data_IF_510407429504
#
_entry.id   IF_510407429504
#
_cell.length_a   1.000
_cell.length_b   1.000
_cell.length_c   1.000
_cell.angle_alpha   90.00
_cell.angle_beta   90.00
_cell.angle_gamma   90.00
#
_symmetry.space_group_name_H-M   'P 1'
#
loop_
_entity.id
_entity.type
_entity.pdbx_description
1 polymer ?
#
# COMPACT_ATOMS: atom_id res chain seq x y z
N UNK A 1 19.43 84.75 -17.55
CA UNK A 1 18.62 84.17 -16.24
C UNK A 1 17.46 83.24 -16.86
N UNK A 2 17.61 82.03 -16.18
CA UNK A 2 16.71 81.28 -17.29
C UNK A 2 16.08 79.63 -15.93
N UNK A 3 14.59 79.81 -14.96
CA UNK A 3 14.52 79.20 -14.37
C UNK A 3 14.80 77.54 -14.16
N UNK A 4 15.36 77.05 -13.50
CA UNK A 4 15.62 76.03 -12.79
C UNK A 4 14.32 75.00 -12.12
N UNK A 5 13.55 75.05 -12.54
CA UNK A 5 11.99 74.28 -12.73
C UNK A 5 11.82 72.78 -13.58
N UNK A 6 12.46 72.35 -14.30
CA UNK A 6 12.23 71.33 -15.68
C UNK A 6 12.99 69.95 -15.36
N UNK A 7 13.76 69.71 -13.97
CA UNK A 7 14.55 68.39 -13.89
C UNK A 7 13.73 67.42 -13.19
N UNK A 8 12.51 67.98 -12.02
CA UNK A 8 11.92 67.16 -11.32
C UNK A 8 10.83 66.23 -11.64
N UNK A 9 10.52 66.21 -12.98
CA UNK A 9 9.44 65.23 -13.35
C UNK A 9 10.03 64.22 -13.98
N UNK A 10 11.00 63.58 -13.92
CA UNK A 10 11.46 62.41 -14.75
C UNK A 10 12.29 61.58 -13.93
N UNK A 11 12.12 61.15 -12.82
CA UNK A 11 12.11 60.55 -11.81
C UNK A 11 11.07 60.22 -10.99
N UNK A 12 9.69 59.43 -11.66
CA UNK A 12 8.81 58.57 -10.53
C UNK A 12 9.48 57.37 -10.40
N UNK A 13 9.88 57.32 -9.19
CA UNK A 13 10.11 56.03 -8.14
C UNK A 13 8.80 55.38 -8.63
N UNK A 14 9.12 54.47 -9.94
CA UNK A 14 8.11 53.42 -9.32
C UNK A 14 8.45 52.68 -8.08
N UNK A 15 7.29 52.21 -7.15
CA UNK A 15 7.35 51.51 -5.85
C UNK A 15 7.57 50.10 -6.57
N UNK A 16 8.85 49.23 -6.81
CA UNK A 16 8.66 48.12 -6.65
C UNK A 16 8.57 47.29 -5.81
N UNK A 17 7.41 47.42 -5.62
CA UNK A 17 6.94 46.02 -4.53
C UNK A 17 7.30 44.70 -5.29
N UNK A 18 8.22 44.18 -4.49
CA UNK A 18 8.43 42.93 -5.29
C UNK A 18 7.68 42.05 -5.35
N UNK A 19 7.68 41.02 -6.59
CA UNK A 19 6.99 40.43 -6.98
C UNK A 19 6.01 39.38 -5.93
N UNK A 20 4.95 39.26 -5.63
CA UNK A 20 4.38 38.51 -4.61
C UNK A 20 4.61 36.97 -5.12
N UNK A 21 5.39 36.37 -4.08
CA UNK A 21 5.77 35.33 -4.69
C UNK A 21 4.77 34.26 -5.07
N UNK A 22 4.35 33.66 -6.41
CA UNK A 22 3.71 33.22 -6.85
C UNK A 22 3.26 32.02 -6.01
N UNK A 23 2.48 31.80 -5.52
CA UNK A 23 1.01 31.37 -4.77
C UNK A 23 1.62 29.68 -5.27
N UNK A 24 2.21 28.77 -4.15
CA UNK A 24 2.59 27.39 -4.65
C UNK A 24 1.04 26.76 -5.50
N UNK A 25 1.08 25.78 -6.58
CA UNK A 25 0.06 25.45 -7.06
C UNK A 25 -0.48 24.25 -6.10
N UNK A 26 -1.58 24.52 -5.49
CA UNK A 26 -2.56 24.07 -4.26
C UNK A 26 -2.90 22.48 -5.13
N UNK A 27 -2.61 21.73 -4.24
CA UNK A 27 -2.74 20.29 -4.36
C UNK A 27 -4.46 19.84 -4.74
N UNK A 28 -4.73 19.39 -5.41
CA UNK A 28 -6.03 19.31 -6.08
C UNK A 28 -6.12 17.10 -5.96
N UNK A 29 -7.01 16.91 -5.61
CA UNK A 29 -7.44 15.53 -5.81
C UNK A 29 -8.17 15.31 -6.80
N UNK A 30 -7.88 13.93 -7.08
CA UNK A 30 -8.76 13.62 -8.55
C UNK A 30 -10.02 13.04 -7.59
N UNK A 31 -11.06 13.94 -8.11
CA UNK A 31 -12.57 13.45 -7.74
C UNK A 31 -13.37 12.14 -8.62
N UNK A 32 -12.38 11.65 -9.80
CA UNK A 32 -12.76 10.36 -10.86
C UNK A 32 -12.33 9.22 -10.05
N UNK A 33 -11.86 8.69 -8.83
CA UNK A 33 -11.53 7.91 -7.85
C UNK A 33 -12.73 7.70 -7.22
N UNK A 34 -13.49 6.79 -7.43
CA UNK A 34 -14.75 6.77 -6.07
C UNK A 34 -14.56 5.57 -5.60
N UNK A 35 -13.44 4.15 -5.39
CA UNK A 35 -12.90 3.76 -4.47
C UNK A 35 -11.57 3.85 -4.38
N UNK A 36 -10.59 4.47 -3.53
CA UNK A 36 -9.47 4.68 -3.58
C UNK A 36 -8.69 3.59 -2.59
N UNK A 37 -7.49 3.44 -3.33
CA UNK A 37 -6.68 2.67 -1.90
C UNK A 37 -6.13 3.25 -0.97
N UNK A 38 -6.49 2.55 0.20
CA UNK A 38 -5.90 3.28 1.74
C UNK A 38 -5.73 2.01 2.50
N UNK A 39 -4.80 2.96 3.16
CA UNK A 39 -3.53 2.32 3.97
C UNK A 39 -4.28 3.04 5.72
N UNK A 40 -4.17 2.56 6.60
CA UNK A 40 -4.01 3.06 8.35
C UNK A 40 -2.73 2.91 8.83
N UNK A 41 -2.22 4.60 9.26
CA UNK A 41 -1.24 5.00 10.15
C UNK A 41 -1.80 5.05 11.23
N UNK A 42 -0.89 3.95 12.45
CA UNK A 42 -1.05 4.13 14.08
C UNK A 42 -0.15 4.78 14.69
N UNK A 43 -1.20 5.54 15.29
CA UNK A 43 -0.19 6.59 16.53
C UNK A 43 -0.21 6.29 18.13
N UNK A 44 0.80 6.24 19.12
CA UNK A 44 0.52 6.20 20.27
C UNK A 44 0.32 7.40 21.17
N UNK A 45 0.17 8.22 20.67
CA UNK A 45 -0.27 9.64 21.39
C UNK A 45 -1.03 10.38 19.91
N UNK A 46 -2.10 11.25 20.20
CA UNK A 46 -2.99 11.96 19.97
C UNK A 46 -2.09 12.91 18.77
N UNK A 47 -2.34 13.40 17.66
CA UNK A 47 -1.79 13.72 15.84
C UNK A 47 -1.37 15.06 16.55
N UNK A 48 -0.58 14.77 16.50
CA UNK A 48 0.47 17.01 16.16
C UNK A 48 1.02 16.97 15.13
N UNK A 49 0.72 16.69 14.00
CA UNK A 49 1.84 16.64 12.77
C UNK A 49 0.95 18.02 12.09
N UNK A 50 1.99 19.22 11.87
CA UNK A 50 2.07 20.13 10.86
C UNK A 50 2.30 20.14 9.60
N UNK A 51 1.54 20.63 8.82
CA UNK A 51 2.08 20.21 6.97
C UNK A 51 3.75 20.39 6.55
N UNK A 52 3.81 21.75 6.97
CA UNK A 52 5.37 22.02 6.74
C UNK A 52 6.28 21.00 7.06
N UNK A 53 5.90 20.78 8.14
CA UNK A 53 7.02 19.25 8.95
C UNK A 53 6.61 18.28 8.20
N UNK A 54 5.44 17.49 7.69
CA UNK A 54 5.38 16.49 6.96
C UNK A 54 5.64 16.89 5.33
N UNK A 55 5.72 17.38 5.17
CA UNK A 55 6.19 18.21 3.15
C UNK A 55 7.55 18.00 3.45
N UNK A 56 8.51 18.45 4.58
CA UNK A 56 9.77 18.33 4.91
C UNK A 56 10.39 16.78 5.34
N UNK A 57 9.45 15.56 5.47
CA UNK A 57 9.50 14.07 5.17
C UNK A 57 9.16 13.69 3.96
N UNK A 58 8.69 14.24 3.61
CA UNK A 58 8.15 13.67 2.62
C UNK A 58 9.11 14.15 1.31
N UNK A 59 9.62 15.47 1.39
CA UNK A 59 10.90 15.92 0.54
C UNK A 59 11.99 14.79 0.65
N UNK A 60 12.52 14.39 1.59
CA UNK A 60 13.55 13.31 2.12
C UNK A 60 13.58 11.91 1.76
N UNK A 61 12.15 11.31 1.78
CA UNK A 61 12.06 10.19 0.86
C UNK A 61 12.59 9.76 -0.46
N UNK A 62 12.51 10.53 -1.25
CA UNK A 62 12.92 10.49 -2.62
C UNK A 62 13.82 11.33 -3.32
N UNK A 63 14.72 11.60 -3.97
CA UNK A 63 15.23 12.97 -4.71
C UNK A 63 14.12 13.47 -6.17
N UNK A 64 13.15 12.51 -6.32
CA UNK A 64 12.11 12.70 -6.96
C UNK A 64 11.09 13.58 -6.17
N UNK A 65 10.90 13.50 -5.23
CA UNK A 65 10.01 14.41 -4.40
C UNK A 65 10.40 15.02 -4.03
N UNK A 66 11.43 15.95 -3.80
CA UNK A 66 12.22 17.38 -3.66
C UNK A 66 10.73 18.46 -3.49
N UNK A 67 10.13 18.29 -4.75
CA UNK A 67 8.99 19.02 -5.03
C UNK A 67 7.68 19.16 -3.94
N UNK A 68 8.07 17.71 -3.18
CA UNK A 68 6.25 17.12 -2.48
C UNK A 68 6.10 18.53 -1.56
N UNK A 69 4.68 18.39 -1.32
CA UNK A 69 4.01 19.42 -0.65
C UNK A 69 2.55 18.80 0.41
N UNK A 70 2.63 19.49 1.53
CA UNK A 70 1.35 19.32 2.18
C UNK A 70 0.54 20.44 2.36
N UNK A 71 -0.61 20.40 2.42
CA UNK A 71 -2.05 21.31 3.08
C UNK A 71 -2.69 20.53 3.75
N UNK A 72 -3.13 21.15 4.46
CA UNK A 72 -4.10 21.03 5.94
C UNK A 72 -5.10 21.49 6.04
N UNK A 73 -6.15 21.70 6.29
CA UNK A 73 -7.46 22.29 6.52
C UNK A 73 -6.81 23.01 8.06
N UNK A 74 -7.27 24.31 8.02
CA UNK A 74 -7.52 24.64 9.47
C UNK A 74 -8.50 24.69 9.96
N UNK A 75 -8.58 24.21 11.68
CA UNK A 75 -9.25 23.46 12.68
C UNK A 75 -10.09 22.66 12.46
N UNK A 76 -9.73 21.37 12.05
CA UNK A 76 -9.73 20.42 12.18
C UNK A 76 -8.43 19.68 12.83
N UNK A 77 -8.50 18.45 13.64
CA UNK A 77 -7.36 17.72 14.27
C UNK A 77 -5.87 17.22 13.14
N UNK A 78 -6.50 16.91 11.81
CA UNK A 78 -5.94 17.00 10.87
C UNK A 78 -6.21 16.38 9.79
N UNK A 79 -7.35 16.71 8.66
CA UNK A 79 -7.70 16.96 7.10
C UNK A 79 -6.43 17.61 5.88
N UNK A 80 -6.21 16.53 5.16
CA UNK A 80 -5.43 17.16 4.20
C UNK A 80 -5.48 16.50 2.67
N UNK A 81 -4.31 17.29 2.35
CA UNK A 81 -3.23 16.52 1.37
C UNK A 81 -2.17 16.44 1.11
N UNK A 82 -0.94 15.48 0.52
CA UNK A 82 -0.18 15.39 0.63
C UNK A 82 0.09 14.78 -1.09
N UNK A 83 1.19 15.60 -1.37
CA UNK A 83 1.12 15.14 -3.31
C UNK A 83 2.82 15.50 -3.94
N UNK A 84 3.23 14.92 -4.84
CA UNK A 84 4.29 15.37 -5.36
C UNK A 84 4.02 15.09 -7.08
N UNK A 85 4.10 15.39 -7.43
CA UNK A 85 3.97 15.32 -9.52
C UNK A 85 2.35 14.81 -9.74
N UNK A 86 2.15 13.54 -10.07
CA UNK A 86 1.08 13.19 -10.60
C UNK A 86 0.48 12.32 -9.10
N UNK A 87 1.14 12.35 -7.88
CA UNK A 87 0.49 12.00 -6.49
C UNK A 87 -0.11 12.97 -5.93
N UNK A 88 -1.27 12.47 -5.45
CA UNK A 88 -1.95 12.91 -4.48
C UNK A 88 -2.91 11.76 -3.33
N UNK A 89 -2.63 12.16 -2.19
CA UNK A 89 -2.74 11.38 -1.26
C UNK A 89 -3.57 12.12 -0.17
N UNK A 90 -4.47 12.03 0.48
CA UNK A 90 -5.42 12.42 0.94
C UNK A 90 -5.30 11.76 2.64
N UNK A 91 -5.01 12.80 3.64
CA UNK A 91 -5.20 12.12 5.10
C UNK A 91 -6.30 12.65 5.59
N UNK A 92 -6.96 11.99 6.45
CA UNK A 92 -7.54 11.95 7.85
C UNK A 92 -7.30 11.31 8.91
N UNK A 93 -6.97 12.55 9.90
CA UNK A 93 -6.27 12.11 11.26
C UNK A 93 -7.68 11.75 12.17
N UNK A 94 -7.50 10.91 12.91
CA UNK A 94 -8.64 10.68 14.08
C UNK A 94 -7.85 10.57 15.43
N UNK A 95 -7.87 11.20 16.32
CA UNK A 95 -7.69 10.90 17.70
C UNK A 95 -8.20 10.28 18.43
N UNK A 96 -8.95 8.71 17.59
CA UNK A 96 -8.94 7.83 18.28
C UNK A 96 -8.66 6.32 17.78
N UNK A 97 -8.73 5.39 18.58
CA UNK A 97 -7.77 3.77 18.45
C UNK A 97 -8.31 3.11 16.91
N UNK A 98 -8.10 2.68 16.02
CA UNK A 98 -8.57 1.34 15.25
C UNK A 98 -9.50 0.43 15.96
N UNK A 99 -10.19 0.78 14.65
CA UNK A 99 -11.59 -1.20 15.21
C UNK A 99 -11.04 -1.90 15.98
N UNK A 100 -11.30 -2.41 16.57
CA UNK A 100 -10.65 -3.87 17.32
C UNK A 100 -10.42 -4.76 15.95
N UNK A 101 -12.04 -4.60 15.22
CA UNK A 101 -12.03 -5.79 14.28
C UNK A 101 -10.66 -5.90 13.30
N UNK A 102 -10.15 -4.72 12.76
CA UNK A 102 -9.55 -4.19 11.90
C UNK A 102 -7.91 -4.48 12.58
N UNK A 103 -7.76 -4.68 13.56
CA UNK A 103 -6.64 -4.68 14.54
C UNK A 103 -6.02 -6.14 14.32
N UNK A 104 -7.31 -6.47 15.18
CA UNK A 104 -7.27 -8.53 15.39
C UNK A 104 -7.06 -9.17 13.61
N UNK A 105 -7.71 -7.97 12.57
CA UNK A 105 -7.28 -9.27 10.78
C UNK A 105 -6.09 -8.85 10.74
N UNK A 106 -5.37 -7.43 11.28
CA UNK A 106 -4.12 -7.16 10.48
C UNK A 106 -3.02 -6.82 11.59
N UNK A 107 -3.09 -6.61 12.90
CA UNK A 107 -2.12 -7.18 13.42
C UNK A 107 -1.63 -8.08 14.12
N UNK A 108 -2.89 -8.86 14.74
CA UNK A 108 -2.14 -10.17 15.44
C UNK A 108 -1.47 -10.93 14.81
N UNK A 109 -1.64 -11.23 13.76
CA UNK A 109 -1.18 -12.50 13.06
C UNK A 109 0.11 -12.33 11.80
N UNK A 110 0.44 -10.48 12.45
CA UNK A 110 1.43 -9.85 11.55
C UNK A 110 2.85 -11.04 12.07
N UNK A 111 3.96 -10.75 10.78
CA UNK A 111 5.00 -11.61 10.82
C UNK A 111 6.21 -10.26 11.43
N UNK A 112 6.00 -9.73 12.92
CA UNK A 112 6.90 -9.10 13.41
C UNK A 112 6.88 -9.07 14.79
N UNK A 113 7.89 -8.49 15.31
CA UNK A 113 8.23 -7.89 16.42
C UNK A 113 6.90 -7.87 17.87
N UNK A 114 6.73 -9.07 18.76
CA UNK A 114 5.16 -8.82 19.50
C UNK A 114 5.37 -7.08 20.39
N UNK A 115 6.57 -6.64 20.73
CA UNK A 115 6.54 -5.08 21.60
C UNK A 115 5.81 -4.36 20.21
N UNK A 116 5.92 -4.43 18.88
CA UNK A 116 5.71 -3.75 18.10
C UNK A 116 3.80 -4.01 17.93
N UNK A 117 3.50 -5.16 18.22
CA UNK A 117 2.35 -5.50 17.98
C UNK A 117 1.31 -4.92 19.38
N UNK A 118 2.30 -5.08 20.69
CA UNK A 118 1.59 -4.20 21.74
C UNK A 118 1.06 -3.05 21.63
N UNK A 119 2.50 -2.57 21.33
CA UNK A 119 1.92 -0.80 21.38
C UNK A 119 1.17 -0.30 20.03
N UNK A 120 0.84 -1.60 19.00
CA UNK A 120 -0.10 -0.93 17.68
C UNK A 120 -1.75 -1.20 18.72
N UNK A 121 -1.48 -2.08 19.49
CA UNK A 121 -3.31 -2.49 20.07
C UNK A 121 -3.44 -1.03 21.53
N UNK A 122 -1.93 -0.60 21.58
CA UNK A 122 -2.42 0.09 22.40
C UNK A 122 -2.65 1.89 21.75
N UNK A 123 -2.87 1.73 20.52
CA UNK A 123 -2.57 3.30 19.69
C UNK A 123 -3.85 3.61 20.49
N UNK A 124 -3.34 5.32 20.17
CA UNK A 124 -4.43 6.60 20.56
C UNK A 124 -5.46 6.88 19.52
N UNK A 125 -4.12 7.01 18.44
CA UNK A 125 -5.06 7.77 17.23
C UNK A 125 -4.36 7.15 15.91
N UNK A 126 -5.16 7.30 14.50
CA UNK A 126 -4.68 7.11 13.47
C UNK A 126 -4.50 8.02 12.34
N UNK A 127 -4.28 7.41 11.23
CA UNK A 127 -4.56 8.15 10.05
C UNK A 127 -5.25 7.32 8.86
N UNK A 128 -5.87 7.95 8.37
CA UNK A 128 -6.49 7.06 6.75
C UNK A 128 -5.67 7.72 5.80
N UNK A 129 -4.84 6.68 5.01
CA UNK A 129 -4.35 7.86 3.82
C UNK A 129 -4.95 7.36 2.68
N UNK A 130 -5.97 8.01 1.87
CA UNK A 130 -6.37 7.21 0.65
C UNK A 130 -5.83 8.17 -0.53
N UNK A 131 -5.44 7.01 -1.54
CA UNK A 131 -5.16 7.23 -2.75
C UNK A 131 -5.67 8.35 -3.61
N UNK A 132 -5.24 9.47 -3.99
CA UNK A 132 -6.16 10.53 -4.82
C UNK A 132 -6.00 10.92 -5.75
N UNK A 133 -5.04 10.82 -6.36
CA UNK A 133 -3.68 11.11 -7.29
C UNK A 133 -4.23 10.83 -8.63
N UNK A 134 -3.36 10.99 -10.05
CA UNK A 134 -3.41 10.95 -11.20
C UNK A 134 -2.68 9.48 -11.93
N UNK A 135 -2.43 8.65 -11.08
CA UNK A 135 -1.91 7.29 -11.60
C UNK A 135 -2.91 6.17 -11.94
N UNK A 136 -3.08 5.38 -12.98
CA UNK A 136 -4.03 4.69 -13.23
C UNK A 136 -3.29 3.19 -12.54
N UNK A 137 -2.46 2.85 -12.27
CA UNK A 137 -1.42 1.58 -11.54
C UNK A 137 -1.63 1.92 -10.03
N UNK A 138 -2.25 0.29 -10.22
CA UNK A 138 -2.23 0.38 -8.23
C UNK A 138 -1.04 -0.11 -7.77
N UNK A 139 0.19 -0.73 -8.09
CA UNK A 139 1.56 -0.05 -7.77
C UNK A 139 2.11 0.94 -7.45
N UNK A 140 1.77 1.70 -8.29
CA UNK A 140 1.87 3.30 -8.00
C UNK A 140 1.36 3.79 -7.32
N UNK A 141 0.25 3.28 -6.90
CA UNK A 141 -0.34 4.16 -5.84
C UNK A 141 -0.33 3.49 -4.43
N UNK A 142 -0.17 2.47 -4.34
CA UNK A 142 0.11 1.93 -2.93
C UNK A 142 1.88 2.45 -2.73
N UNK A 143 2.59 2.26 -3.89
CA UNK A 143 3.79 2.88 -3.40
C UNK A 143 3.86 4.22 -2.72
N UNK A 144 2.96 5.33 -3.44
CA UNK A 144 2.62 6.50 -2.94
C UNK A 144 1.72 6.15 -1.81
N UNK A 145 0.93 5.84 -0.87
CA UNK A 145 0.18 5.49 0.14
C UNK A 145 2.16 4.80 0.98
N UNK A 146 2.57 4.07 0.57
CA UNK A 146 3.48 3.59 1.17
C UNK A 146 4.54 4.77 1.87
N UNK A 147 5.18 5.51 1.17
CA UNK A 147 5.88 6.41 0.68
C UNK A 147 5.17 7.71 2.21
N UNK A 148 4.30 8.24 1.79
CA UNK A 148 3.70 9.38 2.72
C UNK A 148 3.72 8.32 4.21
N UNK A 149 3.27 7.45 4.27
CA UNK A 149 3.39 6.14 5.48
C UNK A 149 4.61 6.75 6.49
N UNK A 150 5.57 6.03 5.40
CA UNK A 150 6.77 5.77 5.80
C UNK A 150 7.64 6.87 6.52
N UNK A 151 7.01 8.42 5.63
CA UNK A 151 7.09 9.85 6.03
C UNK A 151 6.85 10.74 7.37
N UNK A 152 5.65 9.72 8.02
CA UNK A 152 4.93 9.93 8.99
C UNK A 152 6.03 9.20 10.35
N UNK A 153 6.82 8.04 10.12
CA UNK A 153 7.30 7.88 10.66
C UNK A 153 8.22 8.39 11.89
N UNK A 154 8.98 9.57 11.83
CA UNK A 154 9.33 10.66 12.50
C UNK A 154 8.64 11.54 13.54
N UNK A 155 7.58 10.91 13.04
CA UNK A 155 5.93 11.76 14.05
C UNK A 155 6.04 10.95 14.88
N UNK A 156 6.12 9.63 15.30
CA UNK A 156 5.70 8.33 15.70
C UNK A 156 4.97 7.46 15.66
N UNK A 157 4.61 6.97 14.28
CA UNK A 157 3.74 5.96 13.75
C UNK A 157 4.65 4.44 14.09
N UNK A 158 3.72 4.00 14.32
CA UNK A 158 3.83 2.34 15.02
C UNK A 158 3.84 1.66 13.83
N UNK A 159 2.53 1.66 13.52
CA UNK A 159 2.71 0.52 12.21
C UNK A 159 1.97 0.91 10.81
N UNK A 160 1.67 0.16 10.01
CA UNK A 160 0.68 0.68 8.45
C UNK A 160 0.09 -0.15 8.37
N UNK A 161 -0.98 -0.29 8.26
CA UNK A 161 -2.20 -1.40 7.91
C UNK A 161 -2.77 -1.06 6.48
N UNK A 162 -2.89 -2.44 6.06
CA UNK A 162 -3.72 -2.89 4.74
C UNK A 162 -5.30 -3.75 5.15
N UNK A 163 -5.98 -2.62 5.73
CA UNK A 163 -7.05 -3.40 5.83
C UNK A 163 -7.71 -4.33 5.00
N UNK A 164 -7.52 -3.67 3.74
CA UNK A 164 -8.31 -4.75 2.66
C UNK A 164 -7.34 -5.83 2.37
N UNK A 165 -5.75 -6.04 2.90
CA UNK A 165 -5.03 -6.97 2.55
C UNK A 165 -5.35 -8.15 3.10
N UNK A 166 -5.84 -7.48 5.02
CA UNK A 166 -5.61 -8.06 6.29
C UNK A 166 -4.08 -7.89 6.54
N UNK A 167 -3.08 -7.43 6.58
CA UNK A 167 -1.77 -7.26 6.49
C UNK A 167 -1.73 -5.88 7.24
N UNK A 168 -0.37 -5.91 7.99
CA UNK A 168 0.35 -4.67 8.22
C UNK A 168 1.82 -5.04 8.49
N UNK A 169 2.55 -3.82 8.64
CA UNK A 169 4.58 -3.54 8.51
C UNK A 169 4.62 -2.68 9.38
N UNK A 170 5.25 -2.89 10.36
CA UNK A 170 6.08 -1.78 11.51
C UNK A 170 6.51 -0.80 10.58
N UNK A 171 6.58 0.46 11.16
CA UNK A 171 6.41 1.64 10.58
C UNK A 171 8.34 1.62 10.14
N UNK A 172 8.85 2.16 9.80
CA UNK A 172 10.26 2.44 9.46
C UNK A 172 10.62 1.60 8.71
N UNK A 173 10.12 0.65 7.70
CA UNK A 173 10.67 -0.30 7.31
C UNK A 173 11.67 0.03 6.03
N UNK A 174 11.41 1.09 5.64
CA UNK A 174 12.48 1.66 4.42
C UNK A 174 13.62 2.20 5.24
N UNK A 175 13.79 2.29 6.28
CA UNK A 175 15.16 2.85 7.24
C UNK A 175 16.25 2.68 6.57
N UNK A 176 16.51 1.33 6.59
CA UNK A 176 17.82 0.87 6.18
C UNK A 176 17.90 0.81 4.67
N UNK A 177 16.93 0.92 3.82
CA UNK A 177 17.40 1.72 2.20
C UNK A 177 17.72 2.70 1.98
N UNK A 178 19.25 2.85 1.35
CA UNK A 178 19.29 4.26 0.70
C UNK A 178 18.81 4.92 -0.23
N UNK A 179 17.60 6.07 0.42
CA UNK A 179 17.21 7.28 -0.40
C UNK A 179 16.73 7.27 -1.29
N UNK A 180 18.03 7.36 -2.50
CA UNK A 180 18.02 7.04 -4.07
C UNK A 180 17.36 5.56 -4.55
N UNK A 181 17.12 5.02 -3.65
CA UNK A 181 17.11 3.33 -4.09
C UNK A 181 15.76 2.52 -3.70
N UNK A 182 15.43 3.65 -2.63
CA UNK A 182 13.36 3.22 -2.51
C UNK A 182 12.46 3.05 -3.13
N UNK A 183 12.31 3.94 -3.80
CA UNK A 183 11.57 3.89 -4.87
C UNK A 183 11.75 2.31 -5.68
N UNK A 184 13.13 1.93 -6.49
CA UNK A 184 13.35 0.63 -6.85
C UNK A 184 13.14 -0.40 -6.03
N UNK A 185 13.36 -0.48 -4.98
CA UNK A 185 13.12 -1.55 -3.94
C UNK A 185 11.69 -1.52 -3.71
N UNK A 186 10.86 -0.85 -3.77
CA UNK A 186 9.50 -0.78 -3.39
C UNK A 186 8.60 -1.35 -4.29
N UNK A 187 9.22 -1.20 -5.85
CA UNK A 187 8.69 -1.71 -7.16
C UNK A 187 9.50 -3.29 -6.89
N UNK A 188 10.31 -3.67 -6.53
CA UNK A 188 10.93 -4.90 -6.46
C UNK A 188 10.70 -5.84 -4.82
N UNK A 189 9.88 -4.96 -4.10
CA UNK A 189 9.14 -5.81 -2.95
C UNK A 189 7.95 -7.16 -3.50
N UNK A 190 7.98 -8.03 -2.57
CA UNK A 190 6.96 -8.85 -2.94
C UNK A 190 5.63 -8.30 -2.61
N UNK A 191 4.69 -8.71 -3.94
CA UNK A 191 3.55 -7.72 -3.36
C UNK A 191 2.83 -8.82 -2.15
N UNK A 192 2.94 -10.30 -1.59
CA UNK A 192 2.11 -10.68 -0.97
C UNK A 192 2.78 -10.44 0.51
N UNK A 193 4.23 -9.18 0.59
CA UNK A 193 4.65 -9.13 1.76
C UNK A 193 4.00 -7.41 1.87
N UNK A 194 3.78 -6.72 1.28
CA UNK A 194 3.61 -5.11 1.65
C UNK A 194 2.14 -5.11 0.35
N UNK A 195 2.00 -5.23 0.07
CA UNK A 195 0.13 -4.59 -0.75
C UNK A 195 -0.97 -5.77 -0.58
N UNK A 196 -0.44 -7.12 -0.75
CA UNK A 196 -1.33 -7.89 -0.47
C UNK A 196 -1.33 -8.78 0.99
N UNK A 197 -1.95 -9.47 1.34
CA UNK A 197 -1.65 -10.55 2.94
C UNK A 197 -1.87 -11.87 2.05
N UNK A 198 -0.91 -12.47 3.48
CA UNK A 198 -0.82 -13.68 3.63
C UNK A 198 -1.50 -13.82 4.62
N UNK A 199 -2.75 -15.04 5.13
CA UNK A 199 -3.34 -15.59 6.20
C UNK A 199 -3.38 -16.99 5.73
N UNK A 200 -3.21 -17.86 6.88
CA UNK A 200 -3.16 -18.83 7.40
C UNK A 200 -4.84 -19.48 8.10
N UNK A 201 -5.57 -20.37 8.25
CA UNK A 201 -6.56 -20.68 8.87
C UNK A 201 -7.06 -21.78 9.20
N UNK A 202 -7.10 -22.44 10.40
CA UNK A 202 -7.69 -24.18 10.58
C UNK A 202 -9.08 -23.97 9.97
N UNK A 203 -9.57 -24.88 9.56
CA UNK A 203 -11.00 -24.96 9.43
C UNK A 203 -11.38 -26.56 9.47
N UNK A 204 -12.35 -26.44 11.03
CA UNK A 204 -13.11 -27.25 11.58
C UNK A 204 -13.39 -28.56 10.83
N UNK A 205 -12.85 -29.98 10.88
CA UNK A 205 -12.94 -31.04 10.41
C UNK A 205 -11.77 -31.17 8.91
N UNK A 206 -11.32 -29.82 8.34
CA UNK A 206 -10.41 -29.95 7.51
C UNK A 206 -8.75 -30.66 7.90
N UNK A 207 -8.04 -31.81 7.07
CA UNK A 207 -7.08 -32.09 7.76
C UNK A 207 -5.81 -31.40 6.87
N UNK A 208 -5.27 -30.17 7.48
CA UNK A 208 -4.28 -29.55 7.07
C UNK A 208 -4.85 -27.91 7.04
N UNK A 209 -4.10 -27.40 6.24
CA UNK A 209 -4.09 -25.67 6.82
C UNK A 209 -4.40 -24.84 5.56
N UNK A 210 -5.48 -24.23 5.49
CA UNK A 210 -5.97 -23.37 4.28
C UNK A 210 -4.64 -21.99 4.60
N UNK A 211 -4.11 -21.86 2.93
CA UNK A 211 -3.15 -20.16 3.14
C UNK A 211 -3.80 -19.78 1.94
N UNK A 212 -4.20 -18.22 1.56
CA UNK A 212 -4.59 -17.53 0.76
C UNK A 212 -3.85 -16.40 0.81
N UNK A 213 -3.82 -15.43 -0.12
CA UNK A 213 -3.73 -13.96 -0.54
C UNK A 213 -4.93 -13.60 -0.24
N UNK A 214 -4.90 -12.32 0.53
CA UNK A 214 -6.27 -11.08 -0.10
C UNK A 214 -5.48 -9.84 -0.59
N UNK A 215 -6.37 -9.51 -1.17
CA UNK A 215 -5.91 -7.50 -1.99
C UNK A 215 -5.54 -7.61 -3.39
N UNK A 216 -5.23 -9.10 -3.75
CA UNK A 216 -5.13 -9.42 -5.87
C UNK A 216 -6.05 -8.56 -6.45
N UNK A 217 -7.16 -8.59 -5.90
CA UNK A 217 -8.16 -7.82 -6.34
C UNK A 217 -8.26 -6.19 -6.91
N UNK A 218 -7.22 -5.48 -6.02
CA UNK A 218 -6.91 -4.04 -6.21
C UNK A 218 -5.68 -4.29 -7.47
N UNK A 219 -5.13 -4.85 -7.77
CA UNK A 219 -4.54 -4.95 -8.92
C UNK A 219 -4.94 -5.75 -9.99
N UNK A 220 -5.89 -6.20 -10.32
CA UNK A 220 -7.00 -6.90 -11.21
C UNK A 220 -6.93 -8.46 -11.36
N UNK A 221 -6.61 -9.02 -10.22
CA UNK A 221 -5.70 -9.86 -10.27
C UNK A 221 -6.90 -10.87 -9.36
N UNK A 222 -6.61 -12.47 -9.74
CA UNK A 222 -7.68 -13.14 -8.54
C UNK A 222 -6.25 -13.31 -6.95
N UNK A 223 -7.02 -13.28 -6.30
CA UNK A 223 -6.53 -14.12 -4.61
C UNK A 223 -6.23 -15.83 -5.03
N UNK A 224 -5.09 -16.29 -4.26
CA UNK A 224 -4.70 -17.37 -4.52
C UNK A 224 -4.36 -18.31 -3.16
N UNK A 225 -5.64 -19.26 -2.85
CA UNK A 225 -5.85 -20.23 -1.59
C UNK A 225 -5.18 -21.62 -2.44
N UNK A 226 -4.68 -22.57 -1.11
CA UNK A 226 -4.19 -23.70 -1.51
C UNK A 226 -4.38 -24.03 -0.11
N UNK A 227 -4.57 -25.72 0.08
CA UNK A 227 -4.37 -27.05 1.29
C UNK A 227 -3.53 -26.74 1.73
N UNK A 228 -2.15 -26.67 2.50
CA UNK A 228 -1.07 -26.97 3.06
C UNK A 228 -1.44 -28.25 3.98
N UNK A 229 0.12 -28.96 3.86
CA UNK A 229 -0.37 -29.99 5.24
C UNK A 229 -0.12 -29.60 6.76
N UNK A 230 0.34 -28.67 6.53
CA UNK A 230 0.06 -27.91 7.61
C UNK A 230 0.81 -26.29 7.89
N UNK A 231 0.94 -25.31 8.93
CA UNK A 231 1.77 -24.12 8.91
C UNK A 231 3.18 -24.04 8.55
N UNK A 232 4.00 -25.50 8.85
CA UNK A 232 5.53 -25.52 8.45
C UNK A 232 5.34 -24.85 7.02
N UNK A 233 4.55 -25.32 5.81
CA UNK A 233 4.80 -24.78 5.06
C UNK A 233 4.33 -23.26 4.57
N UNK A 234 4.04 -22.67 4.99
CA UNK A 234 3.35 -21.08 4.83
C UNK A 234 4.46 -20.37 4.33
N UNK A 235 5.93 -20.58 4.56
CA UNK A 235 6.55 -19.58 3.90
C UNK A 235 6.48 -20.38 2.08
N UNK A 236 7.01 -21.27 2.09
CA UNK A 236 6.65 -21.95 0.44
C UNK A 236 5.60 -21.35 -0.20
N UNK A 237 4.82 -21.49 0.18
CA UNK A 237 3.33 -21.40 -0.47
C UNK A 237 3.13 -19.82 -0.68
N UNK A 238 3.43 -19.07 0.54
CA UNK A 238 3.88 -17.38 0.63
C UNK A 238 4.77 -17.35 -0.82
N UNK A 239 5.71 -17.84 -1.15
CA UNK A 239 6.97 -17.67 -2.16
C UNK A 239 5.88 -17.76 -3.24
N UNK A 240 5.18 -18.89 -3.54
CA UNK A 240 4.38 -19.64 -4.58
C UNK A 240 3.59 -18.25 -4.88
N UNK A 241 2.98 -18.13 -4.37
CA UNK A 241 1.56 -16.91 -4.61
C UNK A 241 2.20 -15.76 -5.00
N UNK A 242 3.72 -15.42 -4.37
CA UNK A 242 3.97 -13.92 -4.22
C UNK A 242 4.74 -14.00 -6.00
N UNK A 243 5.63 -15.19 -6.45
CA UNK A 243 5.91 -15.30 -7.82
C UNK A 243 4.65 -15.50 -8.89
N UNK A 244 3.75 -15.87 -8.46
CA UNK A 244 2.67 -16.01 -9.58
C UNK A 244 2.05 -14.65 -9.77
N UNK A 245 1.22 -14.08 -8.58
CA UNK A 245 0.97 -12.60 -8.49
C UNK A 245 1.87 -11.83 -9.22
N UNK A 246 3.17 -11.69 -8.92
CA UNK A 246 3.85 -10.57 -9.70
C UNK A 246 4.14 -10.82 -11.26
N UNK A 247 4.40 -12.89 -11.43
CA UNK A 247 4.21 -12.95 -13.38
C UNK A 247 3.10 -12.37 -13.37
N UNK A 248 1.82 -12.58 -12.87
CA UNK A 248 0.50 -12.34 -13.39
C UNK A 248 0.20 -10.68 -13.57
N UNK A 249 0.79 -9.60 -13.12
CA UNK A 249 0.59 -8.15 -12.61
C UNK A 249 2.17 -7.67 -13.93
N UNK A 250 3.22 -8.66 -14.14
CA UNK A 250 4.39 -8.10 -14.61
C UNK A 250 4.15 -8.56 -16.31
N UNK A 251 3.53 -9.76 -16.74
CA UNK A 251 3.36 -9.96 -17.98
C UNK A 251 1.75 -9.72 -18.72
N UNK A 252 0.99 -9.43 -17.26
CA UNK A 252 -0.40 -9.06 -17.94
C UNK A 252 -1.66 -10.57 -18.65
N UNK A 253 -0.54 -11.32 -17.81
CA UNK A 253 -1.05 -13.11 -18.43
C UNK A 253 -2.45 -13.10 -17.38
N UNK A 254 -3.54 -13.72 -18.01
CA UNK A 254 -4.35 -13.78 -17.10
C UNK A 254 -4.45 -15.90 -16.31
N UNK A 255 -4.88 -16.16 -15.03
CA UNK A 255 -4.86 -17.03 -14.84
C UNK A 255 -6.84 -17.36 -14.38
N UNK A 256 -6.44 -18.57 -15.24
CA UNK A 256 -8.25 -19.22 -15.24
C UNK A 256 -8.32 -20.75 -14.58
N UNK A 257 -9.63 -20.98 -13.62
CA UNK A 257 -9.98 -22.47 -13.07
C UNK A 257 -9.89 -23.13 -14.77
N UNK A 258 -9.11 -24.61 -14.41
CA UNK A 258 -8.83 -25.72 -15.62
C UNK A 258 -7.34 -25.82 -15.89
N UNK A 259 -6.67 -24.19 -15.49
CA UNK A 259 -5.09 -23.59 -16.11
C UNK A 259 -4.37 -24.76 -15.25
N UNK A 260 -3.34 -25.37 -16.15
CA UNK A 260 -2.18 -26.23 -15.51
C UNK A 260 -1.20 -25.81 -16.43
N UNK A 261 -0.10 -24.82 -15.51
CA UNK A 261 0.76 -24.62 -15.45
C UNK A 261 2.18 -24.86 -15.24
N UNK A 262 3.49 -25.11 -15.82
CA UNK A 262 4.79 -26.25 -15.30
C UNK A 262 5.51 -25.12 -14.35
N UNK A 263 5.66 -25.49 -12.74
CA UNK A 263 6.52 -24.49 -11.70
C UNK A 263 7.54 -25.01 -11.84
N UNK A 264 8.11 -26.05 -12.15
CA UNK A 264 9.51 -26.88 -12.12
C UNK A 264 9.65 -28.03 -13.19
N UNK A 265 10.75 -29.34 -12.91
CA UNK A 265 10.90 -29.91 -13.86
C UNK A 265 9.80 -30.75 -14.14
N UNK A 266 9.22 -31.25 -12.73
CA UNK A 266 8.51 -32.57 -12.30
C UNK A 266 6.93 -32.02 -11.77
N UNK A 267 7.11 -30.42 -11.63
CA UNK A 267 5.80 -30.11 -10.91
C UNK A 267 5.00 -28.84 -11.81
N UNK A 268 3.50 -29.75 -11.25
CA UNK A 268 2.66 -28.79 -12.13
C UNK A 268 1.81 -28.05 -11.65
N UNK A 269 1.05 -26.51 -11.12
CA UNK A 269 0.49 -25.88 -10.70
C UNK A 269 -0.98 -26.17 -11.58
N UNK A 270 -1.81 -26.95 -10.71
CA UNK A 270 -3.23 -26.67 -11.02
C UNK A 270 -4.43 -26.00 -10.75
N UNK A 271 -4.98 -25.40 -11.07
CA UNK A 271 -6.02 -24.20 -10.77
C UNK A 271 -6.91 -23.90 -10.96
N UNK A 272 -8.37 -24.10 -10.13
CA UNK A 272 -9.55 -24.34 -10.32
C UNK A 272 -10.52 -23.37 -9.21
N UNK A 273 -11.86 -22.93 -9.72
CA UNK A 273 -12.62 -22.24 -8.45
C UNK A 273 -12.60 -23.13 -7.20
N UNK A 274 -13.28 -22.51 -5.97
CA UNK A 274 -13.71 -22.66 -4.85
C UNK A 274 -14.56 -23.86 -5.06
N UNK A 275 -14.35 -24.91 -4.29
CA UNK A 275 -16.06 -26.04 -3.97
C UNK A 275 -16.93 -24.65 -3.71
N UNK A 276 -17.98 -25.48 -3.28
CA UNK A 276 -19.17 -24.69 -2.39
C UNK A 276 -18.96 -24.94 -0.63
N UNK A 277 -18.11 -26.13 -0.24
CA UNK A 277 -18.10 -26.54 1.11
C UNK A 277 -16.50 -25.58 1.17
N UNK A 278 -16.03 -24.60 0.53
CA UNK A 278 -15.17 -23.99 0.53
C UNK A 278 -15.72 -22.36 0.38
N UNK A 279 -16.72 -22.26 1.26
CA UNK A 279 -17.79 -21.23 1.21
C UNK A 279 -16.37 -19.79 2.09
N UNK A 280 -15.49 -20.77 2.56
CA UNK A 280 -14.82 -19.78 3.74
C UNK A 280 -14.09 -19.11 2.69
N UNK A 281 -13.46 -19.10 1.78
CA UNK A 281 -12.37 -18.69 0.60
C UNK A 281 -13.32 -17.51 -0.04
N UNK A 282 -14.07 -17.28 -0.07
CA UNK A 282 -14.51 -15.88 -0.50
C UNK A 282 -14.49 -15.26 -0.16
N UNK A 283 -14.74 -13.68 -0.60
CA UNK A 283 -14.19 -12.51 -0.60
C UNK A 283 -14.11 -11.60 -1.65
N UNK A 284 -13.74 -10.08 -1.72
CA UNK A 284 -14.08 -9.12 -2.71
C UNK A 284 -13.73 -9.52 -4.01
N UNK A 285 -12.31 -10.47 -4.10
CA UNK A 285 -12.40 -10.70 -5.13
C UNK A 285 -12.54 -12.01 -5.66
N UNK A 286 -11.96 -12.06 -7.11
CA UNK A 286 -12.12 -13.63 -7.56
C UNK A 286 -10.99 -14.12 -6.62
N UNK A 287 -11.09 -15.69 -6.25
CA UNK A 287 -10.08 -16.51 -5.74
C UNK A 287 -10.28 -18.05 -6.50
N UNK A 288 -8.98 -18.38 -6.49
CA UNK A 288 -8.60 -19.42 -7.48
C UNK A 288 -7.70 -20.46 -6.37
N UNK A 289 -8.61 -21.81 -6.19
CA UNK A 289 -7.84 -22.45 -5.75
C UNK A 289 -6.50 -23.62 -6.73
N UNK A 290 -5.63 -23.17 -5.56
CA UNK A 290 -3.74 -24.31 -6.15
C UNK A 290 -3.77 -25.47 -6.11
N UNK A 291 -3.52 -26.27 -6.65
CA UNK A 291 -2.90 -27.87 -6.38
C UNK A 291 -1.85 -27.79 -6.89
N UNK A 292 -0.72 -29.16 -6.67
CA UNK A 292 0.15 -29.57 -6.88
C UNK A 292 -0.24 -30.61 -7.56
N UNK A 293 0.69 -31.34 -8.86
CA UNK A 293 0.15 -32.38 -9.70
C UNK A 293 1.96 -32.82 -9.63
N UNK A 294 2.14 -34.22 -9.59
CA UNK A 294 3.51 -34.53 -10.22
C UNK A 294 3.36 -35.08 -11.72
N UNK A 295 4.25 -35.07 -12.21
CA UNK A 295 4.51 -35.56 -13.68
C UNK A 295 3.61 -37.14 -13.94
N UNK A 296 3.76 -37.88 -13.00
CA UNK A 296 2.46 -38.85 -13.41
C UNK A 296 1.34 -38.74 -13.38
N UNK A 297 0.96 -38.13 -12.52
CA UNK A 297 -0.24 -36.94 -11.92
C UNK A 297 -1.01 -36.98 -13.49
N UNK A 298 -0.20 -35.90 -13.97
CA UNK A 298 -0.59 -35.58 -15.55
C UNK A 298 -0.90 -36.75 -16.80
N UNK A 299 0.57 -37.63 -16.71
CA UNK A 299 0.53 -38.90 -17.55
C UNK A 299 -0.66 -39.74 -17.93
N UNK A 300 -1.25 -39.85 -16.54
CA UNK A 300 -2.19 -40.79 -15.88
C UNK A 300 -3.56 -40.34 -16.21
N UNK A 301 -3.72 -38.63 -16.37
CA UNK A 301 -4.97 -38.43 -17.10
C UNK A 301 -5.10 -37.74 -18.13
N UNK A 302 -4.23 -37.88 -19.19
CA UNK A 302 -4.20 -37.96 -20.65
C UNK A 302 -4.31 -39.07 -21.21
N UNK A 303 -3.94 -40.00 -20.50
CA UNK A 303 -4.22 -42.13 -20.71
C UNK A 303 -5.94 -41.64 -20.69
N UNK A 304 -6.51 -41.14 -19.71
CA UNK A 304 -7.91 -41.88 -19.55
C UNK A 304 -8.40 -40.94 -20.09
N UNK A 305 -8.50 -39.95 -20.24
CA UNK A 305 -9.00 -38.87 -21.93
C UNK A 305 -9.35 -39.08 -22.86
#
# INVERSE_FOLDING_TARGET
>A
MLPMSLLSRFFGRKDDKPPKPAAAPSLTANAAIDNPLCLQVLFPEPLAIEAPALAAQLQKMHPSMRGAACEFLPGLDLLGLAGWDKHVVRLVGMNAPMPRQCMDACVTYAHYRQDIKERAHQARSHILLYYTGYDSSALEQYIALILVAEALAPFGAIAILNEHAHASLPSGVLKDIPVAERLEALHHFPLVTLFCGFVKYDVAGTKGVWVRTFGADKFGLPDLAALAEGHHEGTRYSQIFDRTLSYLLESGASLEAGHTTQMGQDTFMKVRDPEPAEYFLQGPGRVLVISFLDREDIDDRVRRA
#
